data_IF_703415688798
#
_entry.id   IF_703415688798
#
_cell.length_a   1.000
_cell.length_b   1.000
_cell.length_c   1.000
_cell.angle_alpha   90.00
_cell.angle_beta   90.00
_cell.angle_gamma   90.00
#
_symmetry.space_group_name_H-M   'P 1'
#
loop_
_entity.id
_entity.type
_entity.pdbx_description
1 polymer ?
#
# COMPACT_ATOMS: atom_id res chain seq x y z
N UNK A 1 -0.68 -12.70 36.97
CA UNK A 1 0.82 -12.21 36.37
C UNK A 1 0.96 -13.08 34.94
N UNK A 2 0.15 -11.60 34.21
CA UNK A 2 0.55 -12.61 32.40
C UNK A 2 1.70 -12.30 32.08
N UNK A 3 2.18 -13.18 31.48
CA UNK A 3 3.36 -13.18 31.00
C UNK A 3 3.26 -12.31 29.61
N UNK A 4 3.49 -11.27 29.42
CA UNK A 4 3.67 -10.61 27.96
C UNK A 4 4.32 -11.06 27.59
N UNK A 5 4.00 -12.19 26.23
CA UNK A 5 4.50 -12.34 25.01
C UNK A 5 5.65 -11.17 24.47
N UNK A 6 6.67 -11.02 24.79
CA UNK A 6 7.29 -9.74 23.84
C UNK A 6 7.31 -10.13 22.60
N UNK A 7 7.47 -8.52 21.55
CA UNK A 7 7.25 -8.61 20.28
C UNK A 7 8.63 -9.66 19.56
N UNK A 8 8.05 -10.36 18.89
CA UNK A 8 8.80 -10.99 17.91
C UNK A 8 10.02 -10.57 17.14
N UNK A 9 11.35 -10.86 16.87
CA UNK A 9 12.46 -10.26 15.91
C UNK A 9 11.80 -9.99 14.82
N UNK A 10 11.38 -10.46 13.93
CA UNK A 10 11.12 -9.96 13.21
C UNK A 10 10.17 -8.87 12.74
N UNK A 11 9.19 -9.01 13.42
CA UNK A 11 7.79 -7.59 13.86
C UNK A 11 8.49 -6.49 14.05
N UNK A 12 10.05 -6.27 14.58
CA UNK A 12 10.05 -5.21 15.40
C UNK A 12 11.23 -5.11 14.48
N UNK A 13 12.44 -5.86 13.73
CA UNK A 13 13.47 -5.75 12.75
C UNK A 13 12.32 -4.47 11.55
N UNK A 14 10.69 -5.65 11.01
CA UNK A 14 10.14 -4.69 10.20
C UNK A 14 9.54 -3.50 10.85
N UNK A 15 9.38 -3.01 12.24
CA UNK A 15 9.23 -1.70 12.26
C UNK A 15 10.15 -0.74 12.09
N UNK A 16 11.78 -1.59 12.08
CA UNK A 16 12.59 -0.48 12.06
C UNK A 16 13.00 -0.19 10.98
N UNK A 17 12.74 -0.89 9.87
CA UNK A 17 13.10 -0.60 8.84
C UNK A 17 12.10 -0.08 8.51
N UNK A 18 11.20 0.40 8.47
CA UNK A 18 10.40 1.35 8.20
C UNK A 18 10.10 2.19 8.77
N UNK A 19 11.24 2.83 9.44
CA UNK A 19 10.93 3.89 10.56
C UNK A 19 10.35 5.16 9.61
N UNK A 20 11.74 5.30 8.45
CA UNK A 20 11.75 6.45 7.71
C UNK A 20 10.15 6.81 6.96
N UNK A 21 9.31 5.89 6.45
CA UNK A 21 7.92 5.95 5.79
C UNK A 21 7.22 6.35 7.39
N UNK A 22 7.23 5.80 8.72
CA UNK A 22 6.51 6.15 9.80
C UNK A 22 6.91 7.39 10.06
N UNK A 23 7.71 8.25 9.50
CA UNK A 23 8.51 9.67 9.73
C UNK A 23 8.00 10.32 8.98
N UNK A 24 7.72 10.00 8.16
CA UNK A 24 7.57 10.91 7.22
C UNK A 24 5.87 11.07 6.54
N UNK A 25 5.20 10.28 6.93
CA UNK A 25 3.67 10.13 6.73
C UNK A 25 2.61 10.10 8.10
N UNK A 26 3.47 9.41 9.29
CA UNK A 26 2.27 9.00 10.72
C UNK A 26 2.24 10.66 11.31
N UNK A 27 1.35 10.84 11.74
CA UNK A 27 0.77 11.56 12.93
C UNK A 27 0.15 11.87 13.73
N UNK A 28 1.62 11.28 14.65
CA UNK A 28 1.20 10.44 16.13
C UNK A 28 0.17 10.91 17.15
N UNK A 29 -0.26 12.43 16.81
CA UNK A 29 -1.81 12.75 17.47
C UNK A 29 -2.52 11.95 17.35
N UNK A 30 -3.48 11.54 15.78
CA UNK A 30 -4.18 11.05 15.73
C UNK A 30 -4.20 9.63 15.46
N UNK A 31 -2.92 8.89 15.53
CA UNK A 31 -2.97 7.41 16.44
C UNK A 31 -3.23 6.67 17.38
N UNK A 32 -2.37 8.12 18.44
CA UNK A 32 -2.20 7.96 19.29
C UNK A 32 -3.46 7.26 20.28
N UNK A 33 -4.66 8.42 19.78
CA UNK A 33 -5.92 8.12 21.11
C UNK A 33 -6.60 6.54 20.30
N UNK A 34 -6.53 6.01 19.46
CA UNK A 34 -6.75 4.73 18.74
C UNK A 34 -5.92 4.06 19.71
N UNK A 35 -4.72 4.20 19.68
CA UNK A 35 -4.01 3.00 20.25
C UNK A 35 -4.31 3.02 21.58
N UNK A 36 -4.28 4.51 22.58
CA UNK A 36 -4.40 3.83 23.71
C UNK A 36 -5.73 3.83 24.41
N UNK A 37 -7.17 3.88 23.37
CA UNK A 37 -8.23 2.71 23.37
C UNK A 37 -8.55 1.16 23.24
N UNK A 38 -7.05 0.77 22.18
CA UNK A 38 -6.66 -0.37 22.08
C UNK A 38 -5.82 -1.25 23.44
N UNK A 39 -6.02 -0.30 24.08
CA UNK A 39 -4.55 -1.13 25.34
C UNK A 39 -3.38 -1.25 24.78
N UNK A 40 -2.87 -0.24 23.52
CA UNK A 40 -1.73 -0.95 23.08
C UNK A 40 -0.68 -0.10 23.40
N UNK A 41 -0.63 1.19 24.05
CA UNK A 41 0.14 1.81 25.00
C UNK A 41 -0.45 2.65 26.20
N UNK A 42 0.15 2.44 27.43
CA UNK A 42 -0.95 3.24 28.43
C UNK A 42 -0.84 4.94 28.47
N UNK A 43 -0.96 5.43 29.65
CA UNK A 43 -1.50 6.86 29.46
C UNK A 43 0.05 7.42 30.05
N UNK A 44 0.93 6.90 30.11
CA UNK A 44 2.32 7.17 30.19
C UNK A 44 2.93 7.44 29.09
N UNK A 45 2.96 6.19 28.48
CA UNK A 45 3.23 5.97 27.50
C UNK A 45 3.05 7.03 26.19
N UNK A 46 2.04 7.58 26.21
CA UNK A 46 0.78 8.43 25.51
C UNK A 46 1.75 10.18 25.79
N UNK A 47 1.40 10.24 27.29
CA UNK A 47 2.39 11.66 27.45
C UNK A 47 3.62 11.80 27.37
N UNK A 48 4.73 10.55 27.68
CA UNK A 48 6.08 10.86 27.29
C UNK A 48 6.49 10.98 25.38
N UNK A 49 5.23 10.06 24.71
CA UNK A 49 5.32 10.34 23.25
C UNK A 49 5.04 11.91 22.39
N UNK A 50 3.78 12.47 23.37
CA UNK A 50 3.25 13.72 23.19
C UNK A 50 4.67 15.17 24.08
N UNK A 51 5.07 14.77 24.99
CA UNK A 51 6.15 15.68 25.43
C UNK A 51 7.46 15.69 24.62
N UNK A 52 7.29 15.16 23.52
CA UNK A 52 8.72 15.46 22.47
C UNK A 52 8.36 16.25 21.96
N UNK A 53 9.81 17.13 21.43
CA UNK A 53 9.36 18.34 20.60
C UNK A 53 9.31 18.03 19.29
N UNK A 54 8.52 18.03 18.36
CA UNK A 54 8.61 18.17 16.75
C UNK A 54 7.69 16.69 16.66
N UNK A 55 6.99 16.79 15.56
CA UNK A 55 6.84 15.43 14.69
C UNK A 55 8.25 14.02 14.72
N UNK A 56 8.79 14.02 14.38
CA UNK A 56 9.64 13.29 13.49
C UNK A 56 10.20 12.38 15.78
N UNK A 57 10.57 13.31 16.07
CA UNK A 57 11.00 13.13 17.80
C UNK A 57 9.43 12.10 18.19
N UNK A 58 8.36 12.40 18.06
CA UNK A 58 6.76 12.13 18.74
C UNK A 58 7.11 10.54 17.87
N UNK A 59 7.03 10.43 16.30
CA UNK A 59 7.10 9.55 15.73
C UNK A 59 8.48 8.19 16.05
N UNK A 60 9.55 8.81 16.34
CA UNK A 60 10.62 8.26 17.33
C UNK A 60 10.30 7.34 18.21
N UNK A 61 9.64 8.73 19.28
CA UNK A 61 9.33 7.80 20.88
C UNK A 61 8.39 6.50 20.39
N UNK A 62 7.28 7.04 19.87
CA UNK A 62 6.49 6.19 19.58
C UNK A 62 6.85 4.68 18.98
N UNK A 63 7.85 4.50 17.62
CA UNK A 63 8.53 3.23 17.91
C UNK A 63 9.19 2.78 18.52
N UNK A 64 9.85 3.67 19.65
CA UNK A 64 11.15 2.98 20.52
C UNK A 64 9.77 2.37 21.91
N UNK A 65 8.93 2.70 22.17
CA UNK A 65 7.99 2.04 22.71
C UNK A 65 7.35 0.92 22.18
N UNK A 66 6.70 0.79 21.01
CA UNK A 66 6.34 0.17 19.96
C UNK A 66 7.13 -0.88 20.06
N UNK A 67 8.60 -0.94 19.91
CA UNK A 67 9.48 -2.24 19.75
C UNK A 67 9.59 -2.71 21.35
N UNK A 68 9.29 -2.02 22.31
CA UNK A 68 9.05 -2.99 23.92
C UNK A 68 7.97 -3.68 24.10
N UNK A 69 6.86 -3.54 23.29
CA UNK A 69 4.93 -4.47 23.90
C UNK A 69 5.32 -5.69 23.29
N UNK A 70 4.14 -6.18 23.29
CA UNK A 70 3.90 -7.34 22.77
C UNK A 70 3.71 -7.69 21.08
N UNK A 71 3.78 -8.81 20.52
CA UNK A 71 3.56 -8.97 19.19
C UNK A 71 2.11 -9.10 19.42
N UNK A 72 0.91 -8.93 19.65
CA UNK A 72 -0.29 -8.77 19.90
C UNK A 72 -0.71 -7.03 19.66
N UNK A 73 0.27 -6.02 20.62
CA UNK A 73 0.07 -4.64 20.34
C UNK A 73 0.80 -4.42 19.20
N UNK A 74 1.50 -4.82 18.59
CA UNK A 74 2.17 -4.88 17.11
C UNK A 74 0.64 -4.79 15.97
N UNK A 75 0.04 -6.32 16.44
CA UNK A 75 -0.93 -6.83 15.21
C UNK A 75 -2.02 -5.59 15.68
N UNK A 76 -2.36 -5.53 16.58
CA UNK A 76 -3.51 -4.16 16.57
C UNK A 76 -3.23 -2.95 16.42
N UNK A 77 -1.40 -2.34 16.50
CA UNK A 77 -1.17 -0.83 15.74
C UNK A 77 -1.21 -1.21 13.97
N UNK A 78 -0.79 -2.53 13.46
CA UNK A 78 -0.85 -2.35 12.20
C UNK A 78 -2.34 -2.31 11.61
N UNK A 79 -3.68 -2.89 12.23
CA UNK A 79 -4.88 -3.01 12.16
C UNK A 79 -5.00 -1.42 12.21
N UNK A 80 -4.87 -0.47 13.01
CA UNK A 80 -5.15 0.90 13.42
C UNK A 80 -4.53 1.76 12.13
N UNK A 81 -3.47 1.17 11.69
CA UNK A 81 -2.65 1.95 10.56
C UNK A 81 -3.97 1.32 9.30
N UNK A 82 -4.47 0.22 9.18
CA UNK A 82 -5.03 -0.33 7.82
C UNK A 82 -6.50 0.37 7.87
N UNK A 83 -6.65 0.84 9.31
CA UNK A 83 -8.15 2.00 8.74
C UNK A 83 -7.35 3.41 8.27
N UNK A 84 -6.89 3.85 8.95
CA UNK A 84 -6.78 5.53 8.44
C UNK A 84 -5.41 5.63 7.86
N UNK A 85 -4.35 4.64 7.18
CA UNK A 85 -2.77 4.53 6.91
C UNK A 85 -2.57 3.33 5.57
N UNK A 86 -3.85 2.84 5.12
CA UNK A 86 -4.00 1.18 4.60
C UNK A 86 -2.53 1.25 3.97
N UNK A 87 -1.43 2.09 3.37
CA UNK A 87 -0.87 1.99 2.14
C UNK A 87 0.73 1.97 3.00
N UNK A 88 0.45 2.48 4.42
CA UNK A 88 1.29 2.14 5.46
C UNK A 88 1.64 0.82 5.87
N UNK A 89 0.32 0.31 6.14
CA UNK A 89 0.08 -1.14 6.64
C UNK A 89 0.83 -1.48 6.09
N UNK A 90 0.36 -1.94 4.69
CA UNK A 90 0.47 -2.70 3.36
C UNK A 90 2.36 -2.88 3.60
N UNK A 91 2.81 -1.22 3.79
CA UNK A 91 4.23 -1.06 3.37
C UNK A 91 5.00 -2.12 4.93
N UNK A 92 4.51 -2.09 5.80
CA UNK A 92 4.94 -2.89 6.77
C UNK A 92 4.99 -3.92 7.04
N UNK A 93 3.89 -4.58 6.23
CA UNK A 93 3.70 -5.90 5.83
C UNK A 93 4.46 -6.38 5.22
N UNK A 94 4.81 -5.79 3.80
CA UNK A 94 5.32 -6.54 2.52
C UNK A 94 7.05 -5.91 3.03
N UNK A 95 7.49 -6.19 4.04
CA UNK A 95 8.71 -5.75 4.51
C UNK A 95 9.45 -7.23 5.01
N UNK A 96 10.15 -7.88 3.56
CA UNK A 96 10.75 -8.78 4.21
C UNK A 96 12.36 -8.92 5.16
N UNK A 97 12.36 -9.69 6.25
CA UNK A 97 13.25 -9.77 6.67
C UNK A 97 13.86 -11.07 6.89
N UNK A 98 15.22 -11.07 6.85
CA UNK A 98 15.85 -12.54 6.09
C UNK A 98 16.42 -12.69 7.91
N UNK A 99 16.55 -14.46 7.50
CA UNK A 99 17.45 -14.78 8.77
C UNK A 99 18.52 -14.51 9.53
N UNK A 100 19.39 -13.94 8.69
CA UNK A 100 20.91 -13.26 8.97
C UNK A 100 20.69 -11.49 9.66
N UNK A 101 19.38 -10.69 9.31
CA UNK A 101 19.06 -9.35 10.00
C UNK A 101 18.80 -10.21 11.40
N UNK A 102 17.51 -10.80 11.64
CA UNK A 102 17.72 -11.64 13.38
C UNK A 102 18.73 -11.60 13.72
N UNK A 103 19.47 -12.80 13.28
CA UNK A 103 20.54 -12.47 13.58
C UNK A 103 21.55 -11.98 14.64
N UNK A 104 22.24 -10.61 13.15
CA UNK A 104 22.69 -9.36 13.62
C UNK A 104 21.93 -8.84 14.72
N UNK A 105 20.75 -8.66 14.99
CA UNK A 105 19.64 -8.14 15.65
C UNK A 105 19.99 -8.55 17.07
N UNK A 106 20.20 -9.80 17.23
CA UNK A 106 20.58 -10.69 18.71
C UNK A 106 22.01 -10.23 19.30
N UNK A 107 22.85 -10.65 17.68
CA UNK A 107 24.23 -9.56 17.88
C UNK A 107 24.66 -8.81 18.52
N UNK A 108 23.99 -7.61 18.52
CA UNK A 108 24.17 -5.99 18.42
C UNK A 108 24.01 -6.20 19.99
N UNK A 109 22.94 -6.93 20.50
CA UNK A 109 22.68 -7.13 21.79
C UNK A 109 22.98 -7.49 23.10
N UNK A 110 23.95 -7.88 23.03
CA UNK A 110 25.13 -8.40 23.79
C UNK A 110 24.47 -9.43 23.90
N UNK A 111 23.18 -9.99 24.13
CA UNK A 111 22.88 -11.57 24.35
C UNK A 111 23.54 -12.35 23.56
N UNK A 112 24.66 -12.94 24.11
CA UNK A 112 24.89 -14.19 23.17
C UNK A 112 23.77 -15.09 23.72
N UNK A 113 23.31 -15.20 21.97
CA UNK A 113 22.34 -16.50 22.09
C UNK A 113 22.49 -17.49 22.24
N UNK A 114 22.68 -18.32 23.72
CA UNK A 114 22.76 -19.69 24.03
C UNK A 114 22.45 -20.76 23.02
N UNK A 115 23.32 -20.93 21.59
CA UNK A 115 22.98 -22.03 21.10
C UNK A 115 21.69 -22.48 21.19
N UNK A 116 20.17 -22.14 19.81
CA UNK A 116 18.88 -23.25 20.75
C UNK A 116 19.73 -24.32 19.55
N UNK A 117 20.19 -24.93 20.02
CA UNK A 117 20.94 -26.39 18.78
C UNK A 117 19.57 -26.48 18.14
N UNK A 118 19.96 -26.86 17.02
CA UNK A 118 18.95 -27.46 15.95
C UNK A 118 18.02 -28.34 16.03
N UNK A 119 17.95 -29.15 17.21
CA UNK A 119 17.14 -30.53 17.89
C UNK A 119 15.58 -30.33 18.08
N UNK A 120 15.17 -29.29 17.45
CA UNK A 120 13.76 -28.88 17.73
C UNK A 120 13.00 -28.52 16.02
N UNK A 121 14.40 -28.76 15.24
CA UNK A 121 13.44 -28.86 13.27
C UNK A 121 13.23 -30.02 13.36
N UNK A 122 12.05 -30.70 13.94
CA UNK A 122 11.67 -32.05 13.15
C UNK A 122 9.69 -31.77 13.49
N UNK A 123 9.13 -30.68 12.82
CA UNK A 123 7.72 -30.35 12.34
C UNK A 123 7.57 -29.41 11.27
N UNK A 124 7.85 -29.42 10.12
CA UNK A 124 7.83 -28.95 9.08
C UNK A 124 7.82 -29.55 7.77
N UNK A 125 7.94 -30.66 7.60
CA UNK A 125 8.08 -31.57 6.36
C UNK A 125 6.71 -32.05 5.77
N UNK A 126 5.88 -31.72 5.18
CA UNK A 126 4.44 -31.63 4.47
C UNK A 126 4.31 -30.31 4.01
N UNK A 127 4.59 -29.87 2.44
CA UNK A 127 3.69 -30.78 1.21
C UNK A 127 4.77 -29.91 0.45
N UNK A 128 5.09 -30.95 -0.03
CA UNK A 128 6.03 -30.59 -1.94
C UNK A 128 6.01 -32.32 -2.24
N UNK A 129 5.13 -33.20 -2.84
CA UNK A 129 4.99 -33.98 -3.75
C UNK A 129 3.34 -34.47 -4.40
N UNK A 130 3.33 -33.88 -5.60
CA UNK A 130 2.55 -34.54 -6.68
C UNK A 130 2.22 -33.52 -7.33
N UNK A 131 2.76 -33.28 -8.53
CA UNK A 131 2.36 -33.11 -10.23
C UNK A 131 3.63 -33.26 -11.58
N UNK A 132 3.93 -34.50 -11.16
CA UNK A 132 4.63 -34.64 -13.02
C UNK A 132 3.38 -34.95 -13.55
N UNK A 133 3.44 -34.13 -14.78
CA UNK A 133 2.10 -34.67 -15.48
C UNK A 133 3.10 -34.68 -16.82
N UNK A 134 2.92 -35.96 -17.41
CA UNK A 134 4.00 -36.61 -19.02
C UNK A 134 3.61 -35.30 -19.92
N UNK A 135 5.05 -35.86 -20.64
CA UNK A 135 4.88 -34.82 -22.17
C UNK A 135 4.60 -36.31 -23.11
N UNK A 136 3.07 -35.95 -23.70
CA UNK A 136 3.36 -36.18 -25.26
C UNK A 136 2.01 -36.04 -25.47
N UNK A 137 2.05 -35.21 -26.59
CA UNK A 137 1.77 -35.57 -27.93
C UNK A 137 1.74 -34.52 -29.16
N UNK A 138 2.44 -34.54 -30.00
CA UNK A 138 2.62 -33.50 -31.56
C UNK A 138 1.34 -34.24 -32.11
N UNK A 139 0.46 -33.25 -32.65
CA UNK A 139 -0.34 -33.91 -33.83
C UNK A 139 -0.18 -32.18 -34.73
N UNK A 140 0.12 -32.13 -36.13
CA UNK A 140 0.09 -31.41 -36.90
C UNK A 140 -1.37 -31.01 -37.46
N UNK A 141 -1.72 -30.22 -38.45
CA UNK A 141 -2.27 -29.80 -39.46
C UNK A 141 -3.66 -29.51 -38.84
N UNK A 142 -4.41 -28.07 -38.96
CA UNK A 142 -5.03 -27.61 -40.04
C UNK A 142 -5.17 -25.96 -40.08
N UNK A 143 -4.23 -25.82 -41.61
CA UNK A 143 -4.82 -24.70 -42.24
C UNK A 143 -6.45 -24.25 -42.66
N UNK A 144 -6.75 -23.59 -41.80
CA UNK A 144 -8.62 -23.22 -42.60
C UNK A 144 -7.99 -21.69 -43.29
N UNK A 145 -8.55 -21.74 -44.49
CA UNK A 145 -8.80 -20.40 -45.76
C UNK A 145 -9.27 -19.36 -44.94
N UNK A 146 -8.55 -18.45 -45.50
CA UNK A 146 -9.15 -16.77 -44.93
C UNK A 146 -10.80 -16.16 -45.06
N UNK A 147 -11.66 -16.93 -44.02
CA UNK A 147 -12.49 -15.87 -44.51
C UNK A 147 -12.25 -14.91 -44.01
N UNK A 148 -12.85 -13.64 -45.34
CA UNK A 148 -12.72 -12.36 -45.29
C UNK A 148 -13.65 -12.13 -44.13
N UNK A 149 -13.45 -11.68 -43.09
CA UNK A 149 -14.22 -10.84 -42.49
C UNK A 149 -14.52 -9.21 -42.66
N UNK A 150 -15.52 -9.16 -43.46
CA UNK A 150 -15.79 -7.60 -43.54
C UNK A 150 -15.64 -6.54 -42.46
N UNK A 151 -14.76 -5.90 -41.66
CA UNK A 151 -14.50 -4.78 -41.07
C UNK A 151 -15.95 -3.60 -41.01
N UNK A 152 -16.72 -4.28 -40.33
CA UNK A 152 -17.74 -3.35 -40.55
C UNK A 152 -17.09 -2.06 -39.31
N UNK A 153 -16.52 -1.31 -39.91
CA UNK A 153 -15.57 0.16 -39.76
C UNK A 153 -16.76 0.45 -38.35
N UNK A 154 -16.66 0.54 -37.28
CA UNK A 154 -17.67 0.99 -36.26
C UNK A 154 -17.40 2.77 -36.36
N UNK A 155 -18.14 3.39 -36.14
CA UNK A 155 -17.80 4.86 -36.42
C UNK A 155 -17.62 5.29 -35.20
N UNK A 156 -15.94 5.84 -35.12
CA UNK A 156 -14.74 5.69 -34.51
C UNK A 156 -15.56 7.32 -33.59
N UNK A 157 -16.25 6.68 -32.50
CA UNK A 157 -16.71 7.53 -31.43
C UNK A 157 -15.74 8.69 -31.40
N UNK A 158 -15.66 9.88 -31.27
CA UNK A 158 -14.54 11.02 -30.92
C UNK A 158 -14.48 11.04 -29.25
N UNK A 159 -13.55 9.70 -29.12
CA UNK A 159 -13.05 10.33 -28.02
C UNK A 159 -12.08 10.88 -27.28
N UNK A 160 -13.64 12.17 -25.82
CA UNK A 160 -13.17 12.98 -25.48
C UNK A 160 -12.16 13.37 -24.77
N UNK A 161 -11.18 14.06 -25.10
CA UNK A 161 -10.09 14.12 -24.08
C UNK A 161 -10.46 14.73 -22.82
N UNK A 162 -9.35 14.37 -21.38
CA UNK A 162 -9.79 14.85 -20.76
C UNK A 162 -9.17 16.54 -20.13
N UNK A 163 -10.30 16.97 -20.10
CA UNK A 163 -9.59 18.44 -19.50
C UNK A 163 -9.39 18.90 -18.06
N UNK A 164 -9.01 20.01 -17.84
CA UNK A 164 -8.59 20.74 -16.64
C UNK A 164 -9.89 20.47 -15.40
N UNK A 165 -11.24 21.05 -16.56
CA UNK A 165 -12.52 21.26 -15.90
C UNK A 165 -12.77 19.90 -15.39
N UNK A 166 -12.53 18.70 -16.42
CA UNK A 166 -13.12 17.38 -15.62
C UNK A 166 -12.12 17.09 -14.54
N UNK A 167 -10.78 17.51 -14.33
CA UNK A 167 -9.77 17.09 -13.17
C UNK A 167 -9.99 17.94 -11.70
N UNK A 168 -10.94 19.02 -12.56
CA UNK A 168 -11.14 20.25 -11.08
C UNK A 168 -12.54 19.52 -10.13
N UNK A 169 -13.39 18.42 -11.01
CA UNK A 169 -14.41 17.62 -10.50
C UNK A 169 -13.61 16.95 -9.95
N UNK A 170 -12.94 15.87 -10.44
CA UNK A 170 -11.90 14.91 -9.66
C UNK A 170 -11.58 15.85 -8.00
N UNK A 171 -10.67 16.52 -7.95
CA UNK A 171 -9.87 17.32 -6.92
C UNK A 171 -11.19 17.55 -5.53
N UNK A 172 -12.50 17.86 -6.43
CA UNK A 172 -13.29 18.76 -5.64
C UNK A 172 -14.03 17.17 -4.93
N UNK A 173 -13.99 16.02 -4.96
CA UNK A 173 -14.49 14.74 -4.57
C UNK A 173 -13.32 14.72 -3.39
N UNK A 174 -13.82 14.45 -2.35
CA UNK A 174 -12.96 13.76 -0.74
C UNK A 174 -12.55 12.33 -1.02
N UNK A 175 -13.31 11.92 -1.39
CA UNK A 175 -13.15 10.12 -1.51
C UNK A 175 -12.47 9.99 -2.42
N UNK A 176 -12.55 10.69 -3.69
CA UNK A 176 -11.17 10.38 -5.12
C UNK A 176 -9.94 10.79 -4.39
N UNK A 177 -9.93 12.23 -3.45
CA UNK A 177 -8.66 12.32 -3.08
C UNK A 177 -7.55 11.46 -2.14
N UNK A 178 -8.90 10.72 -1.30
CA UNK A 178 -8.28 10.26 -0.56
C UNK A 178 -7.70 9.03 -0.66
N UNK A 179 -8.68 8.41 -1.90
CA UNK A 179 -8.23 7.07 -2.30
C UNK A 179 -7.76 7.26 -3.63
N UNK A 180 -7.03 8.36 -4.00
CA UNK A 180 -5.99 8.07 -5.22
C UNK A 180 -5.22 7.40 -5.75
N UNK A 181 -4.80 6.91 -4.42
CA UNK A 181 -3.90 5.16 -4.58
C UNK A 181 -4.34 4.15 -5.43
N UNK A 182 -6.00 3.81 -5.14
CA UNK A 182 -6.61 3.09 -5.39
C UNK A 182 -6.68 3.23 -6.73
N UNK A 183 -7.08 4.55 -7.35
CA UNK A 183 -7.31 4.76 -8.98
C UNK A 183 -6.33 4.65 -9.56
N UNK A 184 -5.36 4.95 -8.81
CA UNK A 184 -3.73 4.45 -9.93
C UNK A 184 -3.42 3.22 -10.06
N UNK A 185 -3.77 2.26 -9.16
CA UNK A 185 -3.55 0.97 -9.32
C UNK A 185 -3.74 0.26 -10.63
N UNK A 186 -5.71 1.10 -10.48
CA UNK A 186 -6.38 0.77 -12.08
C UNK A 186 -5.87 1.01 -12.90
N UNK A 187 -5.62 2.38 -13.08
CA UNK A 187 -4.57 2.98 -13.82
C UNK A 187 -3.77 2.72 -14.59
N UNK A 188 -2.99 1.25 -13.46
CA UNK A 188 -1.92 0.88 -14.16
C UNK A 188 -0.94 1.54 -13.75
N UNK A 189 -1.15 2.51 -12.90
CA UNK A 189 0.40 3.84 -12.53
C UNK A 189 0.68 2.75 -11.07
N UNK A 190 0.26 1.60 -10.39
CA UNK A 190 1.03 1.41 -8.95
C UNK A 190 2.25 2.08 -8.64
N UNK A 191 3.38 2.06 -9.62
CA UNK A 191 4.97 2.39 -9.67
C UNK A 191 4.97 3.35 -9.11
N UNK A 192 4.04 4.30 -9.96
CA UNK A 192 3.80 5.87 -9.86
C UNK A 192 3.56 6.50 -9.10
N UNK A 193 2.84 5.92 -7.53
CA UNK A 193 2.66 6.41 -6.01
C UNK A 193 3.26 6.72 -5.81
N UNK A 194 4.75 5.95 -5.20
CA UNK A 194 5.70 6.34 -4.59
C UNK A 194 6.47 7.76 -5.06
N UNK A 195 6.03 7.89 -6.51
CA UNK A 195 7.07 9.00 -7.34
C UNK A 195 6.03 10.91 -7.00
N UNK A 196 4.80 10.43 -7.30
CA UNK A 196 3.63 11.19 -6.96
C UNK A 196 3.80 11.94 -5.56
N UNK A 197 3.89 10.80 -4.28
CA UNK A 197 4.15 11.41 -3.01
C UNK A 197 5.50 12.20 -2.85
N UNK A 198 6.26 11.61 -3.49
CA UNK A 198 7.17 12.08 -3.31
C UNK A 198 7.44 13.59 -3.71
N UNK A 199 6.45 14.17 -5.03
CA UNK A 199 6.42 15.14 -5.40
C UNK A 199 5.90 15.86 -4.61
N UNK A 200 4.63 15.46 -3.94
CA UNK A 200 3.94 16.50 -3.21
C UNK A 200 4.19 16.64 -1.78
N UNK A 201 5.53 15.71 -1.24
CA UNK A 201 5.88 15.83 0.01
C UNK A 201 6.98 16.73 -0.19
N UNK A 202 7.81 17.33 -1.38
CA UNK A 202 9.00 17.79 -1.65
C UNK A 202 8.46 19.10 -1.82
N UNK A 203 7.49 19.35 -2.34
CA UNK A 203 6.75 20.48 -3.21
C UNK A 203 5.84 21.69 -1.75
N UNK A 204 5.55 20.33 -0.14
CA UNK A 204 4.63 21.00 0.56
C UNK A 204 3.61 21.09 -0.09
N UNK A 205 2.96 20.44 -1.22
CA UNK A 205 1.84 20.71 -1.96
C UNK A 205 0.26 19.85 -1.32
N UNK A 206 -1.14 20.09 -1.66
CA UNK A 206 -1.96 19.92 -1.22
C UNK A 206 -2.40 18.83 -1.88
N UNK A 207 -2.61 17.89 -0.89
CA UNK A 207 -2.94 15.91 -1.02
C UNK A 207 -3.67 16.10 -2.83
N UNK A 208 -4.87 17.20 -2.78
CA UNK A 208 -5.79 16.59 -4.18
C UNK A 208 -4.88 17.25 -5.69
N UNK A 209 -3.43 17.74 -5.05
CA UNK A 209 -2.10 17.85 -6.78
C UNK A 209 -1.90 16.80 -6.95
N UNK A 210 -2.35 15.42 -6.24
CA UNK A 210 -1.81 13.98 -6.73
C UNK A 210 -2.68 13.26 -7.88
N UNK A 211 -4.48 14.09 -7.68
CA UNK A 211 -4.84 13.73 -9.14
C UNK A 211 -4.59 14.27 -10.05
N UNK A 212 -3.82 15.75 -9.89
CA UNK A 212 -3.41 16.17 -11.51
C UNK A 212 -2.09 15.60 -11.59
N UNK A 213 -1.26 15.07 -10.81
CA UNK A 213 0.16 14.32 -10.97
C UNK A 213 -0.40 13.39 -11.68
N UNK A 214 -1.11 12.63 -10.92
CA UNK A 214 -1.76 10.91 -11.97
C UNK A 214 -2.11 10.98 -12.74
N UNK A 215 -3.19 12.12 -13.56
CA UNK A 215 -3.58 11.76 -14.76
C UNK A 215 -2.72 12.32 -15.77
N UNK A 216 -1.52 13.26 -15.21
CA UNK A 216 -0.40 13.57 -16.37
C UNK A 216 0.73 12.77 -16.52
N UNK A 217 1.24 11.79 -15.61
CA UNK A 217 1.69 10.54 -15.71
C UNK A 217 0.56 9.58 -16.24
N UNK A 218 -0.79 9.23 -15.99
CA UNK A 218 -1.20 8.46 -17.13
C UNK A 218 -1.21 9.04 -18.68
N UNK A 219 -1.65 9.92 -18.92
CA UNK A 219 -1.69 10.75 -19.99
C UNK A 219 -0.19 10.39 -20.76
N UNK A 220 1.04 10.44 -19.81
CA UNK A 220 2.59 9.92 -20.67
C UNK A 220 2.01 8.10 -21.32
N UNK A 221 1.77 7.79 -20.25
CA UNK A 221 2.37 6.02 -20.06
C UNK A 221 0.99 5.68 -21.26
N UNK A 222 -0.21 6.03 -20.78
CA UNK A 222 -1.47 5.65 -22.06
C UNK A 222 -2.07 6.26 -22.72
N UNK A 223 -1.55 7.09 -23.61
CA UNK A 223 -2.29 8.28 -24.33
C UNK A 223 -3.57 7.86 -25.20
N UNK A 224 -3.63 6.64 -25.63
CA UNK A 224 -4.68 6.01 -26.22
C UNK A 224 -5.96 5.82 -25.37
N UNK A 225 -5.35 5.46 -24.08
CA UNK A 225 -6.69 5.43 -22.81
C UNK A 225 -6.88 6.63 -22.22
N UNK A 226 -6.55 7.61 -22.55
CA UNK A 226 -6.35 8.68 -21.56
C UNK A 226 -7.85 9.80 -22.39
N UNK A 227 -9.07 9.16 -22.46
CA UNK A 227 -10.24 9.92 -22.33
C UNK A 227 -11.30 9.53 -21.46
N UNK A 228 -12.28 10.32 -21.66
CA UNK A 228 -13.30 10.80 -20.80
C UNK A 228 -13.64 9.14 -20.18
N UNK A 229 -14.61 8.16 -21.60
CA UNK A 229 -15.47 6.97 -21.20
C UNK A 229 -14.18 6.02 -20.42
N UNK A 230 -12.53 6.25 -20.70
CA UNK A 230 -12.30 5.04 -19.63
C UNK A 230 -12.17 5.74 -18.52
N UNK A 231 -11.99 7.09 -18.24
CA UNK A 231 -11.90 7.15 -16.79
C UNK A 231 -12.83 6.98 -16.32
N UNK A 232 -14.43 7.54 -17.18
CA UNK A 232 -15.30 7.25 -16.01
C UNK A 232 -15.90 5.84 -15.54
N UNK A 233 -15.24 4.39 -17.19
CA UNK A 233 -15.07 3.11 -16.42
C UNK A 233 -14.76 3.08 -14.95
N UNK A 234 -13.20 3.42 -15.20
CA UNK A 234 -12.24 3.11 -13.89
C UNK A 234 -12.76 3.43 -12.41
N UNK A 235 -13.44 4.97 -12.36
CA UNK A 235 -14.03 5.49 -11.58
C UNK A 235 -15.39 4.32 -11.37
N UNK A 236 -16.35 4.42 -12.25
CA UNK A 236 -17.17 3.11 -11.40
C UNK A 236 -17.00 1.75 -11.28
N UNK A 237 -15.81 1.12 -11.83
CA UNK A 237 -14.88 0.09 -11.26
C UNK A 237 -14.02 0.26 -9.17
N UNK A 238 -13.82 1.74 -9.13
CA UNK A 238 -13.40 1.81 -7.66
C UNK A 238 -14.33 2.58 -6.91
N UNK A 239 -16.16 2.41 -7.33
CA UNK A 239 -17.31 2.73 -6.55
C UNK A 239 -17.35 3.59 -6.36
N UNK A 240 -16.56 5.03 -7.19
CA UNK A 240 -17.07 6.40 -7.59
C UNK A 240 -17.92 6.60 -8.40
N UNK A 241 -19.24 6.19 -8.34
CA UNK A 241 -19.99 6.79 -9.05
C UNK A 241 -20.78 8.11 -9.22
N UNK A 242 -20.72 8.69 -7.93
CA UNK A 242 -21.12 9.91 -7.92
C UNK A 242 -20.25 10.82 -8.84
N UNK A 243 -18.93 10.68 -8.85
CA UNK A 243 -17.95 11.79 -9.76
C UNK A 243 -18.23 10.86 -11.37
N UNK A 244 -18.83 10.08 -11.56
CA UNK A 244 -18.42 9.32 -12.68
C UNK A 244 -19.62 9.45 -13.45
N UNK A 245 -21.02 9.82 -12.60
CA UNK A 245 -22.36 10.46 -13.19
C UNK A 245 -22.15 11.97 -13.02
N UNK A 246 -21.64 12.62 -12.29
CA UNK A 246 -21.03 13.95 -12.57
C UNK A 246 -20.29 14.11 -13.62
N UNK A 247 -19.52 13.67 -14.20
CA UNK A 247 -18.76 13.67 -15.22
C UNK A 247 -19.44 13.45 -16.13
N UNK A 248 -20.41 12.33 -16.72
CA UNK A 248 -21.21 11.94 -18.18
C UNK A 248 -21.94 13.24 -18.38
N UNK A 249 -22.59 13.32 -17.20
CA UNK A 249 -24.00 14.66 -17.26
C UNK A 249 -23.10 15.89 -17.43
N UNK A 250 -21.99 16.44 -16.90
CA UNK A 250 -21.50 17.03 -17.93
C UNK A 250 -20.83 17.20 -19.25
N UNK A 251 -20.52 16.51 -19.42
CA UNK A 251 -19.40 16.25 -20.38
C UNK A 251 -19.79 14.94 -21.54
N UNK A 252 -20.84 13.52 -20.69
CA UNK A 252 -20.93 12.77 -22.09
C UNK A 252 -21.99 13.45 -23.06
#
# INVERSE_FOLDING_TARGET
MLIYKKMNAYDRIRLMKCTPCIKDSLMPKYVLSSMLAEDIIDEEDFRDVLSSKGREKQVQKLIEILSQKSSQAFRKFIKILDEDHDWLAETIKSIEVSDDEVESFFASRGNNPKRITSDSVQQQAYIDEARGIDVQDSVPMNRRPAAQQHVVERPQSQSKEITYEMLTVLRRNSRVVRNWCALAHRLGLSTQVNSIHMKINMRMESVDLAIIYLMEEWKGIQPKDYNLEQLVRILREEQFNDVADQLEAMYG
#
